data_IF_214257192550
#
_entry.id   IF_214257192550
#
_cell.length_a   1.000
_cell.length_b   1.000
_cell.length_c   1.000
_cell.angle_alpha   90.00
_cell.angle_beta   90.00
_cell.angle_gamma   90.00
#
_symmetry.space_group_name_H-M   'P 1'
#
loop_
_entity.id
_entity.type
_entity.pdbx_description
1 polymer ?
#
# COMPACT_ATOMS: atom_id res chain seq x y z
N UNK A 1 7.33 -20.48 15.58
CA UNK A 1 6.61 -19.65 14.15
C UNK A 1 5.90 -18.56 14.39
N UNK A 2 6.31 -17.41 13.77
CA UNK A 2 6.24 -16.20 13.84
C UNK A 2 4.89 -16.34 13.25
N UNK A 3 3.77 -15.72 13.78
CA UNK A 3 2.62 -16.23 13.78
C UNK A 3 1.82 -15.56 12.76
N UNK A 4 0.80 -14.94 12.20
CA UNK A 4 0.33 -14.46 11.09
C UNK A 4 -0.44 -13.07 11.89
N UNK A 5 -0.55 -13.18 13.07
CA UNK A 5 -0.78 -12.14 13.75
C UNK A 5 0.32 -10.92 13.87
N UNK A 6 1.21 -10.96 13.67
CA UNK A 6 2.71 -10.01 13.34
C UNK A 6 2.83 -9.68 12.16
N UNK A 7 2.31 -9.77 10.93
CA UNK A 7 2.57 -9.37 9.75
C UNK A 7 1.39 -8.44 9.61
N UNK A 8 0.41 -7.74 10.29
CA UNK A 8 -0.57 -6.71 9.48
C UNK A 8 -0.40 -6.11 10.75
N UNK A 9 0.52 -6.55 12.05
CA UNK A 9 0.54 -5.14 13.14
C UNK A 9 1.75 -4.37 12.69
N UNK A 10 2.72 -4.91 11.81
CA UNK A 10 3.94 -4.15 11.19
C UNK A 10 2.97 -2.85 9.98
N UNK A 11 2.13 -2.80 9.74
CA UNK A 11 1.80 -2.10 8.31
C UNK A 11 0.54 -1.19 9.25
N UNK A 12 0.37 -0.68 10.01
CA UNK A 12 -0.49 0.52 10.64
C UNK A 12 0.65 0.68 11.63
N UNK A 13 0.81 2.12 11.43
CA UNK A 13 1.72 3.21 11.98
C UNK A 13 1.33 4.44 13.08
N UNK A 14 -0.09 4.64 12.84
CA UNK A 14 -0.70 5.71 13.35
C UNK A 14 -1.16 5.50 14.80
N UNK A 15 -0.77 6.34 16.42
CA UNK A 15 -0.64 6.05 17.00
C UNK A 15 -0.29 5.23 17.89
N UNK A 16 1.12 4.86 17.58
CA UNK A 16 1.40 3.25 18.03
C UNK A 16 2.88 3.45 18.24
N UNK A 17 3.28 2.71 19.96
CA UNK A 17 4.70 2.86 20.29
C UNK A 17 5.24 2.87 19.20
N UNK A 18 6.84 3.74 19.30
CA UNK A 18 8.16 3.16 18.15
C UNK A 18 7.27 3.18 16.60
N UNK A 19 5.95 3.84 16.19
CA UNK A 19 5.75 4.36 15.34
C UNK A 19 5.74 5.78 14.95
N UNK A 20 5.79 6.01 13.28
CA UNK A 20 5.74 7.48 13.28
C UNK A 20 5.00 7.22 11.61
N UNK A 21 5.04 8.84 11.44
CA UNK A 21 5.21 8.90 9.63
C UNK A 21 6.39 8.35 9.17
N UNK A 22 7.15 9.15 9.48
CA UNK A 22 8.38 8.45 8.89
C UNK A 22 8.72 7.12 8.30
N UNK A 23 8.14 6.31 9.66
CA UNK A 23 8.00 4.39 9.47
C UNK A 23 7.53 3.96 8.67
N UNK A 24 6.41 4.68 8.63
CA UNK A 24 5.32 4.41 7.05
C UNK A 24 6.20 4.80 5.84
N UNK A 25 6.55 5.83 5.79
CA UNK A 25 7.55 6.54 4.46
C UNK A 25 8.54 5.19 4.28
N UNK A 26 9.22 4.96 5.30
CA UNK A 26 10.04 4.39 5.22
C UNK A 26 9.63 2.91 4.84
N UNK A 27 8.30 2.67 5.16
CA UNK A 27 7.65 0.97 4.40
C UNK A 27 7.63 1.10 3.11
N UNK A 28 6.70 2.29 2.56
CA UNK A 28 6.71 2.37 1.52
C UNK A 28 7.85 2.35 0.20
N UNK A 29 8.84 3.26 1.07
CA UNK A 29 10.21 3.13 -0.05
C UNK A 29 10.89 1.60 -0.03
N UNK A 30 10.14 0.98 0.91
CA UNK A 30 10.98 -0.37 0.60
C UNK A 30 10.12 -1.56 -0.26
N UNK A 31 8.92 -1.29 0.03
CA UNK A 31 7.93 -2.39 -0.17
C UNK A 31 7.56 -2.29 -1.72
N UNK A 32 7.35 -0.89 -1.99
CA UNK A 32 6.30 -0.26 -3.15
C UNK A 32 7.02 0.29 -4.29
N UNK A 33 8.09 -0.50 -4.50
CA UNK A 33 9.09 -0.23 -5.47
C UNK A 33 8.90 -0.32 -6.65
N UNK A 34 8.17 -1.48 -6.96
CA UNK A 34 7.39 -1.90 -8.23
C UNK A 34 5.80 -2.00 -8.53
N UNK A 35 5.17 -1.32 -7.75
CA UNK A 35 3.47 -0.44 -7.87
C UNK A 35 3.55 -0.05 -8.92
N UNK A 36 2.16 -0.35 -9.53
CA UNK A 36 1.96 0.36 -10.93
C UNK A 36 1.24 1.23 -11.03
N UNK A 37 0.32 0.67 -9.75
CA UNK A 37 -0.93 2.08 -9.40
C UNK A 37 -0.92 1.93 -8.04
N UNK A 38 -1.32 3.43 -7.61
CA UNK A 38 -1.60 3.33 -6.12
C UNK A 38 -3.39 3.53 -5.91
N UNK A 39 -3.62 3.26 -4.76
CA UNK A 39 -5.09 3.33 -4.44
C UNK A 39 -4.45 4.42 -3.04
N UNK A 40 -4.65 5.71 -2.86
CA UNK A 40 -4.69 6.38 -2.15
C UNK A 40 -6.63 6.52 -1.06
N UNK A 41 -6.07 6.04 0.03
CA UNK A 41 -7.22 5.97 0.85
C UNK A 41 -7.60 6.96 2.23
N UNK A 42 -8.67 7.35 2.25
CA UNK A 42 -8.90 8.43 3.50
C UNK A 42 -10.18 8.00 4.02
N UNK A 43 -10.41 7.62 5.01
CA UNK A 43 -12.19 7.46 5.73
C UNK A 43 -12.45 8.98 5.95
N UNK A 44 -13.71 9.15 5.75
CA UNK A 44 -14.84 10.19 5.41
C UNK A 44 -15.09 10.52 7.37
N UNK A 45 -14.54 11.26 7.82
CA UNK A 45 -14.92 11.63 9.40
C UNK A 45 -14.97 10.59 9.96
N UNK A 46 -13.70 9.44 10.38
CA UNK A 46 -13.33 8.38 10.36
C UNK A 46 -13.85 8.77 12.10
N UNK A 47 -12.83 9.66 12.94
CA UNK A 47 -13.61 9.72 14.74
C UNK A 47 -14.94 9.55 14.75
N UNK A 48 -15.91 10.70 13.94
CA UNK A 48 -17.06 11.40 13.93
C UNK A 48 -18.38 10.00 13.93
N UNK A 49 -17.67 8.98 12.73
CA UNK A 49 -18.50 7.82 12.32
C UNK A 49 -18.43 6.71 12.77
N UNK A 50 -17.79 6.48 13.98
CA UNK A 50 -17.28 4.75 14.64
C UNK A 50 -18.92 4.82 15.10
N UNK A 51 -19.13 3.46 14.44
CA UNK A 51 -20.15 2.44 14.72
C UNK A 51 -19.81 2.30 16.54
N UNK A 52 -20.72 2.85 17.67
CA UNK A 52 -20.64 2.01 19.17
C UNK A 52 -20.72 1.02 19.02
N UNK A 53 -21.74 0.37 17.99
CA UNK A 53 -22.50 -1.22 18.48
C UNK A 53 -21.29 -2.21 17.98
N UNK A 54 -20.62 -1.31 16.55
CA UNK A 54 -19.85 -2.65 16.35
C UNK A 54 -18.30 -2.39 17.27
N UNK A 55 -18.16 -1.07 17.38
CA UNK A 55 -16.75 -1.10 18.38
C UNK A 55 -17.30 -1.99 19.74
N UNK A 56 -17.87 -2.26 20.49
CA UNK A 56 -18.41 -3.30 21.80
C UNK A 56 -18.45 -4.32 21.19
N UNK A 57 -18.57 -4.38 19.82
CA UNK A 57 -18.85 -5.91 19.57
C UNK A 57 -17.66 -6.43 19.06
N UNK A 58 -16.71 -5.15 18.71
CA UNK A 58 -14.76 -5.67 18.52
C UNK A 58 -14.24 -6.09 19.87
N UNK A 59 -14.66 -5.06 20.89
CA UNK A 59 -13.97 -5.60 22.24
C UNK A 59 -14.65 -6.43 22.79
N UNK A 60 -15.88 -6.99 22.72
CA UNK A 60 -16.48 -8.10 23.41
C UNK A 60 -15.67 -9.75 23.15
N UNK A 61 -15.27 -9.80 21.58
CA UNK A 61 -14.83 -10.50 21.46
C UNK A 61 -13.50 -11.08 22.11
N UNK A 62 -12.84 -9.97 23.15
CA UNK A 62 -11.81 -10.02 23.82
C UNK A 62 -11.88 -9.84 25.21
N UNK A 63 -12.58 -9.29 25.82
CA UNK A 63 -13.60 -8.51 27.06
C UNK A 63 -14.39 -9.12 27.27
N UNK A 64 -14.33 -9.42 28.83
CA UNK A 64 -15.77 -10.43 28.94
C UNK A 64 -16.63 -9.73 29.92
N UNK A 65 -15.78 -8.55 30.64
CA UNK A 65 -16.45 -7.54 31.63
C UNK A 65 -17.35 -6.59 31.11
N UNK A 66 -18.76 -6.80 31.69
CA UNK A 66 -19.97 -6.43 31.04
C UNK A 66 -20.04 -4.74 31.55
N UNK A 67 -19.47 -4.57 32.78
CA UNK A 67 -19.64 -3.72 33.44
C UNK A 67 -18.43 -2.85 32.78
N UNK A 68 -17.14 -3.69 32.80
CA UNK A 68 -16.45 -2.48 31.52
C UNK A 68 -16.61 -2.35 30.10
N UNK A 69 -16.92 -2.80 29.77
CA UNK A 69 -17.95 -2.49 27.91
C UNK A 69 -18.97 -1.51 28.67
N UNK A 70 -19.80 -1.79 29.43
CA UNK A 70 -20.95 -0.13 29.64
C UNK A 70 -20.63 0.96 29.84
N UNK A 71 -19.10 0.60 30.55
CA UNK A 71 -18.23 2.13 30.92
C UNK A 71 -17.49 2.99 29.62
N UNK A 72 -16.93 1.68 28.61
CA UNK A 72 -16.78 2.41 27.21
C UNK A 72 -17.64 2.61 26.24
N UNK A 73 -18.93 2.41 26.98
CA UNK A 73 -20.43 2.96 25.87
C UNK A 73 -20.13 3.97 26.35
N UNK A 74 -20.76 4.19 27.44
CA UNK A 74 -20.91 5.69 27.96
C UNK A 74 -19.60 6.81 27.88
N UNK A 75 -18.70 6.24 27.68
CA UNK A 75 -17.37 7.33 27.23
C UNK A 75 -18.00 7.36 25.59
N UNK A 76 -17.77 7.10 25.01
CA UNK A 76 -18.66 7.11 23.58
C UNK A 76 -19.79 7.47 23.17
N UNK A 77 -20.61 7.62 24.16
CA UNK A 77 -22.09 8.36 24.31
C UNK A 77 -21.68 9.65 25.15
N UNK A 78 -20.77 10.11 25.60
CA UNK A 78 -20.78 11.51 26.73
C UNK A 78 -20.50 12.17 25.66
N UNK A 79 -20.63 12.40 24.27
CA UNK A 79 -19.85 13.54 23.12
C UNK A 79 -18.50 14.44 23.66
N UNK A 80 -18.67 15.38 23.28
CA UNK A 80 -17.54 16.65 23.55
C UNK A 80 -18.01 17.83 24.11
N UNK A 81 -17.47 18.50 25.01
CA UNK A 81 -17.33 19.70 25.32
C UNK A 81 -16.84 20.96 24.42
N UNK A 82 -17.64 21.37 23.60
CA UNK A 82 -17.03 22.78 23.30
C UNK A 82 -17.49 24.00 23.14
N UNK A 83 -17.62 25.06 23.23
CA UNK A 83 -17.87 26.12 23.88
C UNK A 83 -18.63 26.38 25.18
N UNK A 84 -18.51 25.55 26.23
CA UNK A 84 -19.35 25.40 27.25
C UNK A 84 -20.81 24.68 26.73
N UNK A 85 -20.80 24.00 25.57
CA UNK A 85 -21.92 23.68 25.22
C UNK A 85 -21.61 22.26 25.05
N UNK A 86 -22.40 21.30 25.48
CA UNK A 86 -22.17 19.26 25.47
C UNK A 86 -22.83 19.35 24.31
N UNK A 87 -22.16 18.59 23.24
CA UNK A 87 -22.41 18.06 22.11
C UNK A 87 -22.72 16.15 22.38
N UNK A 88 -24.18 16.11 22.93
CA UNK A 88 -24.43 14.47 22.76
C UNK A 88 -23.40 13.81 21.17
N UNK A 89 -22.78 12.41 21.58
CA UNK A 89 -22.36 11.96 19.80
C UNK A 89 -23.02 10.79 20.25
N UNK A 90 -24.09 10.68 19.06
CA UNK A 90 -25.09 9.27 19.03
C UNK A 90 -23.98 8.23 17.79
N UNK A 91 -22.61 8.82 17.24
CA UNK A 91 -21.66 7.70 16.52
C UNK A 91 -20.10 8.83 16.74
N UNK A 92 -19.30 7.84 16.64
CA UNK A 92 -18.03 8.75 17.12
C UNK A 92 -16.75 8.33 18.33
N UNK A 93 -15.93 8.99 18.24
CA UNK A 93 -15.40 9.40 19.35
C UNK A 93 -14.93 10.62 19.54
N UNK A 94 -15.32 11.13 20.98
CA UNK A 94 -14.56 12.64 21.12
C UNK A 94 -13.32 13.26 20.75
N UNK A 95 -13.05 14.08 19.78
CA UNK A 95 -12.08 14.49 19.21
C UNK A 95 -11.14 14.90 20.05
N UNK A 96 -9.83 14.26 20.52
CA UNK A 96 -8.44 14.68 21.29
C UNK A 96 -9.03 14.02 22.40
N UNK A 97 -9.70 13.23 22.58
CA UNK A 97 -9.71 12.62 23.77
C UNK A 97 -8.58 11.42 23.88
N UNK A 98 -8.36 10.89 25.05
CA UNK A 98 -6.85 10.47 25.53
C UNK A 98 -6.85 8.79 25.16
N UNK A 99 -7.97 8.37 24.88
CA UNK A 99 -8.83 6.88 24.61
C UNK A 99 -9.42 6.77 23.00
N UNK A 100 -9.68 7.80 22.41
CA UNK A 100 -10.04 7.80 21.13
C UNK A 100 -8.74 7.27 20.03
N UNK A 101 -7.36 7.68 20.20
CA UNK A 101 -6.62 6.82 19.45
C UNK A 101 -6.32 5.13 19.94
N UNK A 102 -6.55 4.98 21.05
CA UNK A 102 -6.57 3.94 21.03
C UNK A 102 -8.00 2.55 20.73
N UNK A 103 -8.96 3.36 20.81
CA UNK A 103 -10.35 2.56 20.26
C UNK A 103 -10.15 3.13 18.60
N UNK A 104 -9.71 3.96 18.19
CA UNK A 104 -9.44 3.73 16.27
C UNK A 104 -8.20 2.89 16.01
N UNK A 105 -7.72 2.32 16.83
CA UNK A 105 -6.46 1.51 16.10
C UNK A 105 -7.17 -0.03 16.33
N UNK A 106 -8.30 0.25 17.82
CA UNK A 106 -8.97 -1.24 17.93
C UNK A 106 -9.83 -1.32 16.92
N UNK A 107 -10.60 -0.60 16.54
CA UNK A 107 -11.44 -0.47 15.03
C UNK A 107 -11.26 -0.98 14.04
N UNK A 108 -10.04 -0.15 13.67
CA UNK A 108 -9.15 -0.16 12.52
C UNK A 108 -8.70 -2.23 12.41
N UNK A 109 -8.20 -2.44 12.94
CA UNK A 109 -7.72 -3.70 13.18
C UNK A 109 -8.07 -4.75 12.81
N UNK A 110 -9.36 -4.34 12.64
CA UNK A 110 -10.88 -5.70 11.38
C UNK A 110 -10.23 -5.14 10.31
N UNK A 111 -10.18 -3.82 9.69
CA UNK A 111 -9.67 -4.00 8.63
C UNK A 111 -8.15 -4.32 7.99
N UNK A 112 -7.17 -3.97 8.86
CA UNK A 112 -5.72 -4.49 8.57
C UNK A 112 -6.17 -5.66 8.49
N UNK A 113 -6.62 -6.86 9.04
CA UNK A 113 -6.57 -8.37 9.60
C UNK A 113 -7.65 -8.44 8.06
N UNK A 114 -9.06 -7.78 7.43
CA UNK A 114 -9.45 -7.72 6.31
C UNK A 114 -8.01 -7.53 5.15
N UNK A 115 -7.32 -6.55 5.27
CA UNK A 115 -6.36 -6.49 4.30
C UNK A 115 -5.25 -7.24 4.16
N UNK A 116 -4.65 -7.95 5.25
CA UNK A 116 -3.68 -9.36 5.26
C UNK A 116 -4.61 -10.76 4.37
N UNK A 117 -5.68 -10.93 4.88
CA UNK A 117 -6.57 -11.84 4.33
C UNK A 117 -6.48 -11.60 2.39
N UNK A 118 -7.39 -10.43 2.03
CA UNK A 118 -7.28 -9.83 0.80
C UNK A 118 -6.55 -9.78 0.16
N UNK A 119 -4.47 -9.35 0.65
CA UNK A 119 -3.41 -9.80 0.15
C UNK A 119 -2.93 -11.17 -0.14
N UNK A 120 -3.24 -12.44 0.80
CA UNK A 120 -3.38 -13.55 0.38
C UNK A 120 -4.39 -14.26 -1.38
N UNK A 121 -5.47 -13.72 -1.22
CA UNK A 121 -6.15 -13.87 -2.01
C UNK A 121 -5.95 -13.11 -3.90
N UNK A 122 -5.26 -12.15 -3.22
CA UNK A 122 -5.04 -11.21 -4.70
C UNK A 122 -3.69 -11.30 -5.22
N UNK A 123 -3.03 -11.88 -4.33
CA UNK A 123 -1.27 -12.15 -4.44
C UNK A 123 -1.25 -13.56 -5.69
N UNK A 124 -0.86 -13.09 -6.58
CA UNK A 124 -0.38 -14.15 -7.64
C UNK A 124 0.69 -14.63 -8.38
N UNK A 125 1.26 -15.76 -8.60
CA UNK A 125 2.57 -15.91 -9.36
C UNK A 125 3.53 -15.65 -8.57
N UNK A 126 4.85 -16.78 -8.34
CA UNK A 126 6.20 -16.61 -8.11
C UNK A 126 6.42 -15.36 -8.27
N UNK A 127 7.04 -15.21 -9.35
CA UNK A 127 8.27 -14.70 -10.12
C UNK A 127 7.44 -14.09 -11.86
N UNK A 128 8.23 -12.60 -12.08
CA UNK A 128 7.08 -12.54 -13.39
C UNK A 128 7.88 -13.10 -14.16
N UNK A 129 7.25 -13.15 -15.29
CA UNK A 129 8.13 -13.58 -16.69
C UNK A 129 8.64 -12.91 -17.07
N UNK A 130 10.05 -13.22 -17.73
CA UNK A 130 11.02 -12.71 -18.36
C UNK A 130 10.18 -11.99 -19.84
N UNK A 131 10.51 -10.27 -19.92
CA UNK A 131 10.54 -9.97 -21.13
C UNK A 131 10.63 -10.59 -22.38
N UNK A 132 9.63 -11.07 -23.32
CA UNK A 132 10.28 -11.83 -24.44
C UNK A 132 11.30 -10.88 -24.90
N UNK A 133 11.08 -9.44 -25.28
CA UNK A 133 12.22 -8.42 -25.62
C UNK A 133 13.53 -9.00 -25.40
N UNK A 134 14.09 -8.57 -23.67
CA UNK A 134 15.07 -8.60 -23.28
C UNK A 134 15.81 -10.20 -23.02
N UNK A 135 14.59 -11.05 -23.55
CA UNK A 135 15.38 -12.56 -23.93
C UNK A 135 15.73 -12.97 -25.22
N UNK A 136 14.89 -11.91 -26.35
CA UNK A 136 15.82 -11.86 -27.70
C UNK A 136 16.80 -11.01 -27.53
N UNK A 137 16.85 -10.17 -27.37
CA UNK A 137 18.46 -9.41 -27.11
C UNK A 137 19.24 -9.87 -26.33
N UNK A 138 19.04 -10.54 -25.10
CA UNK A 138 20.26 -11.20 -24.55
C UNK A 138 20.52 -12.35 -25.08
N UNK A 139 19.92 -13.05 -26.03
CA UNK A 139 20.50 -14.48 -26.70
C UNK A 139 21.04 -14.32 -27.86
N UNK A 140 20.79 -12.64 -28.49
CA UNK A 140 21.53 -11.93 -29.55
C UNK A 140 23.07 -11.83 -28.90
N UNK A 141 22.76 -10.84 -28.39
CA UNK A 141 24.24 -10.63 -27.19
C UNK A 141 25.14 -11.95 -26.81
N UNK A 142 24.76 -13.06 -26.26
CA UNK A 142 25.14 -14.47 -26.14
C UNK A 142 25.84 -14.90 -27.20
N UNK A 143 24.78 -15.08 -28.43
CA UNK A 143 25.80 -15.29 -29.69
C UNK A 143 26.67 -14.19 -30.56
N UNK A 144 26.60 -12.88 -30.45
CA UNK A 144 27.73 -11.93 -30.79
C UNK A 144 29.01 -12.08 -29.96
N UNK A 145 28.60 -12.19 -28.82
CA UNK A 145 29.64 -12.70 -27.91
C UNK A 145 30.55 -14.15 -28.15
N UNK A 146 29.79 -14.92 -28.49
CA UNK A 146 30.42 -16.78 -29.03
C UNK A 146 31.32 -15.93 -30.55
N UNK A 147 30.67 -15.65 -31.66
CA UNK A 147 31.38 -14.91 -32.93
C UNK A 147 32.32 -14.47 -32.51
N UNK A 148 32.85 -12.85 -31.40
CA UNK A 148 33.84 -12.55 -31.01
C UNK A 148 34.74 -13.42 -30.44
N UNK A 149 34.51 -14.58 -29.93
CA UNK A 149 36.01 -15.47 -28.73
C UNK A 149 36.12 -16.21 -30.31
N UNK A 150 35.42 -16.44 -31.44
CA UNK A 150 36.44 -17.19 -32.53
C UNK A 150 36.82 -16.40 -33.52
N UNK A 151 36.44 -14.78 -33.60
CA UNK A 151 36.57 -13.90 -34.70
C UNK A 151 38.74 -14.20 -34.91
N UNK A 152 39.11 -14.46 -35.92
CA UNK A 152 40.42 -14.05 -35.93
C UNK A 152 40.92 -12.63 -36.36
N UNK A 153 40.42 -12.02 -37.25
CA UNK A 153 40.78 -10.67 -37.62
C UNK A 153 40.56 -9.44 -36.82
N UNK A 154 41.39 -8.74 -36.39
CA UNK A 154 41.01 -7.28 -35.82
C UNK A 154 40.03 -6.31 -36.03
N UNK A 155 39.71 -6.19 -37.71
CA UNK A 155 39.05 -5.77 -38.09
C UNK A 155 37.24 -6.70 -38.06
N UNK A 156 37.23 -8.05 -38.24
CA UNK A 156 36.16 -8.34 -37.55
C UNK A 156 35.52 -8.56 -35.85
N UNK A 157 36.59 -8.60 -35.08
CA UNK A 157 36.45 -8.22 -33.65
C UNK A 157 36.06 -6.84 -33.49
N UNK A 158 36.80 -5.92 -34.14
CA UNK A 158 36.21 -4.37 -33.93
C UNK A 158 34.48 -4.54 -34.29
N UNK A 159 34.37 -4.85 -35.40
CA UNK A 159 32.79 -4.94 -35.52
C UNK A 159 32.07 -5.41 -34.87
N UNK A 160 32.21 -6.62 -34.52
CA UNK A 160 31.33 -7.03 -33.60
C UNK A 160 31.53 -7.02 -31.93
N UNK A 161 32.64 -5.44 -32.05
CA UNK A 161 32.46 -5.27 -30.38
C UNK A 161 31.48 -3.96 -30.45
N UNK A 162 31.49 -3.30 -31.75
CA UNK A 162 30.55 -2.28 -32.07
C UNK A 162 28.79 -2.43 -32.05
N UNK A 163 28.57 -3.86 -32.28
CA UNK A 163 27.34 -4.28 -32.22
C UNK A 163 27.16 -4.98 -31.19
N UNK A 164 27.88 -5.06 -30.25
CA UNK A 164 27.62 -5.54 -28.95
C UNK A 164 27.55 -4.11 -28.23
N UNK A 165 28.00 -3.34 -28.24
CA UNK A 165 27.96 -1.97 -27.60
C UNK A 165 26.67 -1.10 -27.51
N UNK A 166 26.21 -1.26 -29.59
CA UNK A 166 25.19 -0.98 -29.58
C UNK A 166 23.69 -1.55 -28.54
N UNK A 167 24.09 -2.91 -28.97
CA UNK A 167 23.19 -3.92 -28.51
C UNK A 167 22.87 -3.78 -27.05
N UNK A 168 23.67 -3.38 -26.47
CA UNK A 168 24.14 -3.47 -24.86
C UNK A 168 23.00 -2.20 -24.35
N UNK A 169 23.44 -0.68 -25.65
CA UNK A 169 22.41 0.21 -24.69
C UNK A 169 21.06 0.34 -24.70
N UNK A 170 20.66 -0.50 -25.94
CA UNK A 170 19.03 -1.22 -25.90
C UNK A 170 18.81 -1.96 -24.83
N UNK A 171 19.57 -3.36 -24.66
CA UNK A 171 19.31 -4.14 -23.39
C UNK A 171 18.89 -3.49 -22.52
N UNK A 172 19.68 -2.47 -21.76
CA UNK A 172 19.55 -1.81 -20.87
C UNK A 172 18.68 -0.96 -20.70
N UNK A 173 17.95 -0.35 -21.42
CA UNK A 173 16.34 0.64 -21.76
C UNK A 173 15.59 -0.43 -21.38
N UNK A 174 15.89 -1.77 -21.47
CA UNK A 174 14.30 -2.47 -21.99
C UNK A 174 14.36 -3.50 -20.26
N UNK A 175 13.33 -3.72 -19.64
CA UNK A 175 12.77 -4.44 -18.23
C UNK A 175 13.55 -5.90 -18.61
N UNK A 176 14.15 -6.46 -17.71
CA UNK A 176 14.37 -7.65 -17.71
C UNK A 176 12.96 -8.60 -17.48
N UNK A 177 11.99 -8.01 -17.16
CA UNK A 177 10.47 -9.12 -15.96
C UNK A 177 9.80 -7.81 -16.95
N UNK A 178 8.95 -8.73 -17.56
CA UNK A 178 7.34 -8.37 -18.12
C UNK A 178 6.76 -7.06 -17.31
N UNK A 179 6.86 -5.81 -17.44
CA UNK A 179 5.61 -5.02 -16.10
C UNK A 179 4.40 -5.39 -16.16
N UNK A 180 3.98 -5.70 -17.49
CA UNK A 180 2.37 -6.07 -17.80
C UNK A 180 1.70 -7.49 -17.30
N UNK A 181 2.78 -8.60 -16.61
CA UNK A 181 2.56 -10.15 -16.71
C UNK A 181 1.40 -10.41 -16.00
N UNK A 182 0.32 -10.96 -16.99
CA UNK A 182 -1.06 -10.80 -15.81
C UNK A 182 -1.02 -12.33 -15.31
N UNK A 183 0.05 -12.84 -15.07
CA UNK A 183 0.02 -13.96 -14.14
C UNK A 183 0.36 -13.64 -12.66
N UNK A 184 0.81 -12.23 -12.67
CA UNK A 184 1.84 -11.92 -11.51
C UNK A 184 1.46 -10.60 -10.80
N UNK A 185 1.05 -11.03 -9.83
CA UNK A 185 -0.26 -9.55 -8.97
C UNK A 185 0.01 -9.52 -7.54
N UNK A 186 0.87 -8.83 -7.14
CA UNK A 186 0.97 -8.10 -5.64
C UNK A 186 0.29 -6.83 -5.44
N UNK A 187 0.14 -7.40 -3.60
CA UNK A 187 -0.60 -6.42 -3.12
C UNK A 187 -0.07 -5.67 -2.09
N UNK A 188 0.63 -4.43 -1.73
CA UNK A 188 1.09 -3.90 -0.57
C UNK A 188 0.50 -2.44 -0.02
N UNK A 189 0.45 -3.00 1.17
CA UNK A 189 -0.71 -2.21 2.27
C UNK A 189 -0.16 -1.41 3.57
N UNK A 190 -0.49 -0.25 3.68
CA UNK A 190 0.11 0.25 4.85
C UNK A 190 -1.05 1.79 5.27
N UNK A 191 -1.05 1.81 6.73
CA UNK A 191 -2.28 2.70 7.14
C UNK A 191 -1.40 3.40 8.29
N UNK A 192 -1.74 4.71 8.40
CA UNK A 192 -1.61 5.53 9.25
C UNK A 192 -3.09 6.45 9.60
N UNK A 193 -3.49 5.84 10.97
CA UNK A 193 -4.65 6.21 11.82
C UNK A 193 -5.50 5.85 10.40
N UNK A 194 -6.46 6.71 9.85
CA UNK A 194 -7.00 6.63 9.00
C UNK A 194 -6.88 6.91 7.96
N UNK A 195 -5.13 7.37 7.01
CA UNK A 195 -5.25 7.31 6.10
C UNK A 195 -4.54 5.71 5.74
N UNK A 196 -4.53 5.67 4.61
CA UNK A 196 -3.92 4.24 4.51
C UNK A 196 -3.45 4.42 2.61
N UNK A 197 -2.49 3.82 2.42
CA UNK A 197 -1.71 3.56 0.77
C UNK A 197 -1.70 2.41 0.56
N UNK A 198 -2.83 1.94 -0.59
CA UNK A 198 -2.16 0.55 -1.31
C UNK A 198 -1.64 0.51 -2.18
N UNK A 199 -0.14 -0.28 -2.67
CA UNK A 199 0.55 -0.45 -4.34
C UNK A 199 0.07 -1.04 -4.33
N UNK A 200 -0.49 -1.86 -6.13
CA UNK A 200 -0.57 -2.94 -6.56
C UNK A 200 0.47 -2.91 -7.84
N UNK A 201 0.80 -4.21 -8.18
CA UNK A 201 1.51 -4.53 -9.24
C UNK A 201 0.55 -5.01 -9.98
N UNK A 202 0.03 -5.12 -10.79
CA UNK A 202 -1.36 -4.98 -11.86
C UNK A 202 -1.72 -4.50 -12.93
N UNK A 203 -2.98 -5.22 -13.24
CA UNK A 203 -3.38 -3.85 -14.37
C UNK A 203 -4.21 -2.73 -13.52
N UNK A 204 -4.71 -1.80 -14.59
CA UNK A 204 -5.82 -0.74 -13.57
C UNK A 204 -6.77 -1.41 -12.98
N UNK A 205 -7.44 -2.05 -13.77
CA UNK A 205 -8.54 -2.49 -13.57
C UNK A 205 -8.57 -3.38 -12.36
N UNK A 206 -7.54 -3.97 -12.12
CA UNK A 206 -7.30 -4.56 -10.44
C UNK A 206 -7.24 -3.37 -9.38
N UNK A 207 -6.46 -2.63 -9.90
CA UNK A 207 -7.25 -1.11 -8.52
C UNK A 207 -7.80 -0.70 -8.25
N UNK A 208 -8.66 -0.68 -9.78
CA UNK A 208 -9.81 -0.52 -9.69
C UNK A 208 -10.96 -1.22 -8.47
N UNK A 209 -10.68 -2.27 -8.87
CA UNK A 209 -11.67 -3.60 -8.30
C UNK A 209 -11.20 -3.82 -6.95
N UNK A 210 -10.06 -3.71 -6.22
CA UNK A 210 -9.26 -3.03 -4.90
C UNK A 210 -10.14 -2.10 -4.58
N UNK A 211 -10.36 -1.17 -5.06
CA UNK A 211 -10.86 0.12 -4.52
C UNK A 211 -12.73 0.18 -4.33
N UNK A 212 -13.04 -0.89 -5.18
CA UNK A 212 -14.48 -1.37 -4.65
C UNK A 212 -14.55 -2.13 -3.58
N UNK A 213 -13.95 -3.11 -3.51
CA UNK A 213 -14.24 -4.44 -2.84
C UNK A 213 -13.50 -3.80 -1.21
N UNK A 214 -12.66 -3.01 -1.14
CA UNK A 214 -12.20 -2.32 0.23
C UNK A 214 -13.86 -1.32 0.72
N UNK A 215 -14.15 -0.64 -0.18
CA UNK A 215 -15.08 0.50 -0.41
C UNK A 215 -16.15 -0.32 0.69
N UNK A 216 -17.40 -1.81 -0.40
CA UNK A 216 -17.80 -2.66 0.56
C UNK A 216 -17.18 -2.92 1.60
N UNK A 217 -16.16 -3.26 1.72
CA UNK A 217 -16.23 -3.95 3.56
C UNK A 217 -16.19 -2.67 4.41
N UNK A 218 -15.38 -2.41 4.03
CA UNK A 218 -15.72 -0.50 4.94
C UNK A 218 -17.27 -0.40 5.24
N UNK A 219 -17.58 0.17 3.85
CA UNK A 219 -19.14 0.28 4.37
C UNK A 219 -20.05 -0.54 4.98
N UNK A 220 -19.77 -1.97 4.99
CA UNK A 220 -20.57 -3.53 5.54
C UNK A 220 -20.40 -3.97 6.73
N UNK A 221 -19.23 -4.17 6.95
CA UNK A 221 -18.40 -4.73 8.04
C UNK A 221 -17.95 -3.26 9.11
N UNK A 222 -17.76 -2.18 8.86
CA UNK A 222 -16.72 -1.31 9.32
C UNK A 222 -18.14 0.28 9.96
N UNK A 223 -19.23 -0.17 9.25
CA UNK A 223 -20.19 1.69 8.96
C UNK A 223 -19.25 2.46 8.39
N UNK A 224 -18.44 2.38 7.88
CA UNK A 224 -17.75 3.80 7.43
C UNK A 224 -17.44 4.07 6.26
N UNK A 225 -17.36 5.30 5.69
CA UNK A 225 -17.44 5.30 4.20
C UNK A 225 -16.20 6.03 3.80
N UNK A 226 -15.69 5.73 2.24
CA UNK A 226 -14.50 6.23 1.93
C UNK A 226 -14.71 7.63 1.66
N UNK A 227 -14.08 8.62 1.95
CA UNK A 227 -13.59 9.97 0.67
C UNK A 227 -13.71 9.91 -0.61
N UNK A 228 -14.82 10.09 -1.15
CA UNK A 228 -14.73 9.59 -2.75
C UNK A 228 -13.56 10.51 -3.49
N UNK A 229 -13.84 12.10 -2.87
CA UNK A 229 -12.56 13.20 -3.22
C UNK A 229 -11.57 12.97 -3.10
N UNK A 230 -10.86 12.10 -1.77
CA UNK A 230 -9.79 11.73 -1.69
C UNK A 230 -9.40 10.27 -1.92
N UNK A 231 -10.25 8.95 -1.98
CA UNK A 231 -10.13 7.94 -2.47
C UNK A 231 -9.53 7.55 -3.80
N UNK A 232 -8.21 8.00 -4.34
CA UNK A 232 -7.89 7.88 -5.89
C UNK A 232 -7.45 6.60 -6.45
N UNK A 233 -7.34 6.60 -7.43
CA UNK A 233 -6.51 5.38 -7.99
C UNK A 233 -5.36 6.28 -9.29
N UNK A 234 -4.46 6.52 -8.27
CA UNK A 234 -3.30 6.64 -9.09
C UNK A 234 -2.31 5.98 -9.84
N UNK A 235 -1.86 6.52 -10.83
CA UNK A 235 -0.80 5.72 -11.69
C UNK A 235 0.68 6.09 -10.57
N UNK A 236 1.48 5.11 -10.40
CA UNK A 236 2.48 5.07 -9.58
C UNK A 236 4.17 5.87 -9.84
N UNK A 237 3.29 6.24 -11.46
CA UNK A 237 4.99 7.65 -11.78
C UNK A 237 4.50 8.54 -11.62
N UNK A 238 2.67 8.78 -11.49
CA UNK A 238 2.37 10.37 -10.95
C UNK A 238 2.36 10.19 -9.27
N UNK A 239 2.20 11.18 -9.16
CA UNK A 239 1.82 12.02 -7.60
C UNK A 239 0.87 11.72 -6.51
N UNK A 240 1.14 10.38 -6.32
CA UNK A 240 0.54 9.75 -4.98
C UNK A 240 0.20 10.83 -4.13
N UNK A 241 -0.91 11.45 -2.93
CA UNK A 241 -0.28 11.90 -1.45
C UNK A 241 -0.70 10.49 -0.34
N UNK A 242 0.14 10.83 0.67
CA UNK A 242 0.33 10.03 1.71
C UNK A 242 0.51 11.10 2.62
N UNK A 243 -0.21 11.02 3.71
CA UNK A 243 0.71 11.47 5.20
C UNK A 243 1.26 13.50 4.78
N UNK A 244 0.60 14.40 3.80
CA UNK A 244 1.28 15.29 3.38
C UNK A 244 2.61 14.97 2.28
N UNK A 245 3.08 14.36 1.86
CA UNK A 245 4.07 13.70 1.05
C UNK A 245 3.59 13.02 -0.04
N UNK A 246 4.08 13.67 -1.38
CA UNK A 246 4.21 13.11 -2.66
C UNK A 246 4.69 11.56 -3.02
N UNK A 247 3.87 10.92 -3.02
CA UNK A 247 4.72 9.48 -3.53
C UNK A 247 4.68 9.07 -4.97
N UNK A 248 5.61 9.02 -5.38
CA UNK A 248 5.86 8.08 -6.57
C UNK A 248 6.88 6.95 -7.04
N UNK A 249 6.68 6.20 -8.03
CA UNK A 249 8.24 5.29 -8.63
C UNK A 249 8.48 5.59 -9.40
N UNK A 250 9.74 6.10 -9.46
CA UNK A 250 10.27 6.41 -10.44
C UNK A 250 11.50 5.49 -11.40
N UNK A 251 10.82 5.62 -12.78
CA UNK A 251 11.31 4.72 -13.60
C UNK A 251 12.64 4.43 -14.39
N UNK A 252 13.38 4.13 -13.20
CA UNK A 252 15.06 4.06 -13.21
C UNK A 252 15.54 2.91 -13.12
N UNK A 253 16.35 2.45 -13.86
CA UNK A 253 16.85 1.06 -14.33
C UNK A 253 17.22 0.35 -12.97
N UNK A 254 17.17 1.24 -11.66
CA UNK A 254 17.25 0.69 -10.53
C UNK A 254 16.00 1.69 -9.61
N UNK A 255 14.84 1.03 -8.99
CA UNK A 255 13.88 1.06 -8.34
C UNK A 255 13.91 2.12 -7.06
N UNK A 256 14.18 3.19 -7.20
CA UNK A 256 14.18 4.11 -5.87
C UNK A 256 12.83 5.02 -5.75
N UNK A 257 12.34 4.65 -4.79
CA UNK A 257 10.85 5.49 -4.24
C UNK A 257 11.40 6.58 -3.47
N UNK A 258 11.37 7.60 -4.08
CA UNK A 258 11.37 9.15 -3.26
C UNK A 258 9.75 9.94 -2.80
N UNK A 259 9.87 10.06 -2.06
CA UNK A 259 9.00 11.16 -1.16
C UNK A 259 9.39 11.98 -1.11
N UNK A 260 8.63 13.53 -1.55
CA UNK A 260 8.83 14.73 -1.33
C UNK A 260 8.26 15.48 -0.45
N UNK A 261 8.11 16.36 0.41
CA UNK A 261 7.12 17.18 1.22
C UNK A 261 6.77 18.17 0.81
N UNK A 262 5.23 18.34 0.19
CA UNK A 262 4.59 19.50 0.30
C UNK A 262 4.70 20.12 1.34
N UNK A 263 5.18 21.02 0.79
CA UNK A 263 5.32 22.43 2.00
C UNK A 263 4.12 23.23 1.59
N UNK A 264 3.15 23.48 2.10
CA UNK A 264 1.67 23.91 2.14
C UNK A 264 2.06 25.40 2.84
#
# INVERSE_FOLDING_TARGET
>A
SRGLGDVYKRQSHGFRPNKSCHTALRMIQNRFTRCKWFVEGDIKGFFDNIDHNVMIGILRKRIKDERFLRLIRKFLNAGYMEDNQVHQSYSGTPQGGIISPILANIYLDQFDKYMAEFKKRFDRGNKRAVNVEYRKLSDKRIRLKRKLAKAKTEEEKQSLLESIWELDKVHKSIPCKDPMDENFRRLQYVRYADDFLIGIIGAKEDAQAVKQEIGTYIAGQLKLELSDEKTLVTKATDRAKFLGFEIRVTPVSYTHLRAHETRG
#
